data_IF_060835515912
#
_entry.id   IF_060835515912
#
_cell.length_a   1.000
_cell.length_b   1.000
_cell.length_c   1.000
_cell.angle_alpha   90.00
_cell.angle_beta   90.00
_cell.angle_gamma   90.00
#
_symmetry.space_group_name_H-M   'P 1'
#
loop_
_entity.id
_entity.type
_entity.pdbx_description
1 polymer ?
#
# COMPACT_ATOMS: atom_id res chain seq x y z
N UNK A 1 -52.22 -13.71 -34.46
CA UNK A 1 -52.22 -14.17 -32.75
C UNK A 1 -51.22 -15.57 -32.49
N UNK A 2 -50.34 -14.67 -31.60
CA UNK A 2 -48.98 -15.05 -31.72
C UNK A 2 -49.16 -15.69 -30.30
N UNK A 3 -49.31 -17.15 -29.42
CA UNK A 3 -49.34 -17.14 -28.40
C UNK A 3 -47.80 -17.63 -27.66
N UNK A 4 -47.82 -16.59 -27.18
CA UNK A 4 -46.52 -16.46 -25.77
C UNK A 4 -46.83 -18.18 -24.61
N UNK A 5 -46.11 -18.76 -25.12
CA UNK A 5 -46.12 -20.20 -23.97
C UNK A 5 -44.97 -20.04 -22.63
N UNK A 6 -45.66 -19.71 -21.72
CA UNK A 6 -45.48 -19.61 -20.18
C UNK A 6 -44.09 -20.44 -19.88
N UNK A 7 -43.37 -21.23 -21.17
CA UNK A 7 -42.50 -22.00 -20.24
C UNK A 7 -40.96 -21.32 -20.96
N UNK A 8 -40.98 -20.26 -21.54
CA UNK A 8 -39.98 -19.51 -21.95
C UNK A 8 -39.18 -18.63 -20.74
N UNK A 9 -40.42 -18.17 -19.50
CA UNK A 9 -40.08 -16.72 -18.68
C UNK A 9 -39.49 -17.75 -17.33
N UNK A 10 -38.71 -19.27 -17.51
CA UNK A 10 -38.02 -19.42 -15.85
C UNK A 10 -36.93 -19.87 -16.37
N UNK A 11 -36.38 -19.65 -18.00
CA UNK A 11 -34.90 -20.39 -17.68
C UNK A 11 -33.68 -18.72 -17.90
N UNK A 12 -34.68 -17.16 -18.09
CA UNK A 12 -33.81 -16.33 -17.90
C UNK A 12 -33.53 -15.53 -16.19
N UNK A 13 -34.10 -16.10 -15.68
CA UNK A 13 -33.98 -15.44 -14.93
C UNK A 13 -32.86 -16.27 -13.72
N UNK A 14 -32.32 -17.40 -13.78
CA UNK A 14 -31.63 -18.07 -13.33
C UNK A 14 -30.46 -17.51 -13.59
N UNK A 15 -29.80 -16.97 -14.43
CA UNK A 15 -28.53 -17.14 -14.94
C UNK A 15 -27.59 -14.97 -14.40
N UNK A 16 -29.16 -14.70 -14.37
CA UNK A 16 -28.38 -13.15 -13.88
C UNK A 16 -28.24 -13.52 -12.25
N UNK A 17 -28.86 -14.10 -11.56
CA UNK A 17 -28.61 -14.06 -9.69
C UNK A 17 -27.08 -15.05 -9.71
N UNK A 18 -26.90 -16.17 -10.24
CA UNK A 18 -25.24 -16.57 -10.78
C UNK A 18 -24.05 -15.67 -10.96
N UNK A 19 -24.33 -14.65 -11.65
CA UNK A 19 -23.22 -13.89 -12.23
C UNK A 19 -22.94 -12.36 -11.23
N UNK A 20 -23.90 -12.15 -10.26
CA UNK A 20 -23.92 -11.37 -8.92
C UNK A 20 -22.92 -12.06 -8.26
N UNK A 21 -22.92 -13.43 -8.08
CA UNK A 21 -22.48 -14.01 -6.71
C UNK A 21 -21.42 -14.43 -6.68
N UNK A 22 -20.96 -14.54 -7.84
CA UNK A 22 -19.43 -14.44 -8.33
C UNK A 22 -18.67 -13.65 -8.19
N UNK A 23 -19.20 -12.34 -8.14
CA UNK A 23 -18.48 -10.79 -8.30
C UNK A 23 -18.48 -10.52 -6.43
N UNK A 24 -19.09 -11.27 -5.80
CA UNK A 24 -18.86 -10.58 -4.02
C UNK A 24 -17.86 -11.82 -3.80
N UNK A 25 -17.36 -12.89 -4.47
CA UNK A 25 -16.72 -13.90 -3.74
C UNK A 25 -15.57 -13.64 -4.14
N UNK A 26 -15.06 -12.64 -5.22
CA UNK A 26 -13.75 -12.16 -5.40
C UNK A 26 -13.15 -11.19 -4.89
N UNK A 27 -13.85 -10.91 -3.85
CA UNK A 27 -13.56 -9.43 -2.97
C UNK A 27 -13.35 -9.93 -1.55
N UNK A 28 -13.46 -11.97 -1.14
CA UNK A 28 -13.51 -12.26 0.38
C UNK A 28 -11.75 -12.53 -0.18
N UNK A 29 -10.65 -11.73 0.13
CA UNK A 29 -9.36 -12.61 0.43
C UNK A 29 -8.08 -11.67 -0.17
N UNK A 30 -8.02 -10.91 -0.44
CA UNK A 30 -6.16 -10.56 0.04
C UNK A 30 -5.90 -9.95 1.01
N UNK A 31 -5.34 -10.68 2.23
CA UNK A 31 -5.36 -9.67 3.45
C UNK A 31 -4.47 -8.22 3.14
N UNK A 32 -5.09 -7.71 4.29
CA UNK A 32 -5.36 -5.98 3.97
C UNK A 32 -3.63 -5.70 4.63
N UNK A 33 -2.59 -5.45 4.21
CA UNK A 33 -1.80 -5.15 4.95
C UNK A 33 -1.48 -4.05 5.90
N UNK A 34 -2.78 -3.87 6.39
CA UNK A 34 -2.75 -3.05 7.97
C UNK A 34 -3.44 -4.59 8.79
N UNK A 35 -3.78 -5.93 8.35
CA UNK A 35 -4.39 -6.88 9.44
C UNK A 35 -3.26 -7.49 10.31
N UNK A 36 -1.74 -7.13 9.96
CA UNK A 36 -0.65 -8.23 10.49
C UNK A 36 0.11 -7.14 10.93
N UNK A 37 -0.02 -5.70 11.19
CA UNK A 37 1.08 -4.85 11.62
C UNK A 37 1.94 -4.98 13.11
N UNK A 38 2.67 -5.90 13.48
CA UNK A 38 3.41 -5.61 14.36
C UNK A 38 3.34 -4.49 15.81
N UNK A 39 3.09 -5.03 16.58
CA UNK A 39 3.28 -3.87 17.45
C UNK A 39 4.52 -2.80 17.96
N UNK A 40 5.16 -3.36 17.60
CA UNK A 40 6.34 -2.55 17.09
C UNK A 40 6.40 -1.47 16.42
N UNK A 41 5.85 -1.77 15.26
CA UNK A 41 5.31 -0.54 13.68
C UNK A 41 4.18 -0.19 14.36
N UNK A 42 3.62 -0.43 15.19
CA UNK A 42 2.18 0.20 15.43
C UNK A 42 2.75 1.45 16.31
N UNK A 43 3.64 1.18 17.52
CA UNK A 43 4.06 2.16 18.38
C UNK A 43 4.43 2.88 17.62
N UNK A 44 5.64 2.67 16.37
CA UNK A 44 6.26 3.70 15.96
C UNK A 44 5.31 4.53 14.80
N UNK A 45 4.00 3.87 14.34
CA UNK A 45 2.94 4.88 13.46
C UNK A 45 2.29 5.61 14.33
N UNK A 46 2.17 5.38 15.94
CA UNK A 46 1.53 6.15 16.80
C UNK A 46 2.37 7.23 17.15
N UNK A 47 4.19 6.84 17.25
CA UNK A 47 4.85 8.04 17.53
C UNK A 47 4.77 9.34 16.50
N UNK A 48 4.44 8.39 15.09
CA UNK A 48 4.52 9.50 14.13
C UNK A 48 3.60 10.12 13.74
N UNK A 49 2.98 9.68 14.01
CA UNK A 49 0.73 9.92 13.14
C UNK A 49 0.18 10.53 14.25
N UNK A 50 0.11 9.58 15.58
CA UNK A 50 -0.89 9.85 16.69
C UNK A 50 -1.65 8.70 16.27
N UNK A 51 -3.23 9.06 16.64
CA UNK A 51 -4.73 8.03 16.44
C UNK A 51 -4.97 8.25 14.70
N UNK A 52 -4.36 8.92 14.17
CA UNK A 52 -4.36 8.74 12.77
C UNK A 52 -4.29 8.06 11.86
N UNK A 53 -5.61 7.06 11.07
CA UNK A 53 -5.79 5.87 10.51
C UNK A 53 -4.61 6.20 9.20
N UNK A 54 -3.92 5.12 9.14
CA UNK A 54 -3.52 4.94 7.30
C UNK A 54 -4.08 4.35 6.47
N UNK A 55 -4.56 4.93 5.22
CA UNK A 55 -5.78 4.63 4.30
C UNK A 55 -4.85 3.70 3.20
N UNK A 56 -5.21 2.60 2.83
CA UNK A 56 -5.16 1.74 1.64
C UNK A 56 -5.24 2.83 -0.01
N UNK A 57 -4.29 2.70 -0.73
CA UNK A 57 -4.64 3.33 -1.75
C UNK A 57 -3.97 4.75 -2.02
N UNK A 58 -3.74 5.39 -2.82
CA UNK A 58 -3.10 6.61 -3.87
C UNK A 58 -1.58 6.33 -3.76
N UNK A 59 -0.84 5.11 -3.19
CA UNK A 59 0.39 5.24 -3.14
C UNK A 59 0.74 3.83 -4.01
N UNK A 60 1.72 3.69 -4.58
CA UNK A 60 2.48 2.60 -5.20
C UNK A 60 3.78 2.42 -4.79
N UNK A 61 4.47 1.34 -4.12
CA UNK A 61 5.30 0.89 -3.73
C UNK A 61 6.31 -0.08 -4.68
N UNK A 62 6.98 0.30 -5.29
CA UNK A 62 7.77 -0.77 -6.09
C UNK A 62 9.45 -0.97 -5.15
N UNK A 63 9.62 -2.23 -4.61
CA UNK A 63 10.39 -2.85 -4.57
C UNK A 63 10.82 -4.54 -5.13
N UNK A 64 11.91 -4.55 -5.34
CA UNK A 64 12.15 -5.75 -5.30
C UNK A 64 11.58 -7.04 -4.30
N UNK A 65 10.87 -8.45 -5.16
CA UNK A 65 10.55 -9.42 -3.93
C UNK A 65 11.64 -9.97 -3.36
N UNK A 66 13.09 -9.97 -4.03
CA UNK A 66 13.61 -10.59 -3.70
C UNK A 66 15.14 -9.83 -3.64
N UNK A 67 15.96 -9.23 -2.10
CA UNK A 67 17.12 -8.39 -2.52
C UNK A 67 18.24 -9.64 -2.67
N UNK A 68 19.25 -9.50 -3.01
CA UNK A 68 20.68 -10.27 -3.22
C UNK A 68 21.42 -9.89 -1.67
N UNK A 69 21.36 -8.60 -1.72
CA UNK A 69 22.19 -7.54 -0.50
C UNK A 69 21.30 -6.91 0.20
N UNK A 70 21.27 -7.17 1.26
CA UNK A 70 20.43 -6.10 2.25
C UNK A 70 21.34 -4.51 2.61
N UNK A 71 22.35 -4.45 1.99
CA UNK A 71 23.00 -3.17 2.41
C UNK A 71 22.24 -2.01 0.91
N UNK A 72 21.85 -2.30 -0.09
CA UNK A 72 21.25 -1.89 -0.67
C UNK A 72 20.05 -2.45 -1.44
N UNK A 73 19.05 -1.90 -1.09
CA UNK A 73 18.21 -2.34 -1.43
C UNK A 73 17.10 -1.11 -1.82
N UNK A 74 17.05 -1.20 -3.49
CA UNK A 74 16.32 -0.20 -3.93
C UNK A 74 14.46 0.29 -3.75
N UNK A 75 14.41 1.31 -3.18
CA UNK A 75 12.80 1.41 -3.08
C UNK A 75 12.39 2.25 -4.11
N UNK A 76 11.17 2.26 -4.71
CA UNK A 76 10.75 3.62 -5.66
C UNK A 76 9.28 3.39 -5.27
N UNK A 77 8.61 5.08 -4.57
CA UNK A 77 7.57 5.07 -4.10
C UNK A 77 6.75 6.25 -4.99
N UNK A 78 5.55 6.40 -5.51
CA UNK A 78 4.99 7.27 -5.87
C UNK A 78 3.53 7.26 -5.65
N UNK A 79 2.97 8.67 -5.92
CA UNK A 79 1.87 8.55 -5.24
C UNK A 79 0.68 9.77 -6.20
N UNK A 80 -0.25 8.90 -6.49
CA UNK A 80 -0.87 9.57 -7.59
C UNK A 80 -1.70 10.63 -6.77
N UNK A 81 -1.72 11.30 -5.92
CA UNK A 81 -2.32 12.23 -5.60
C UNK A 81 -1.87 13.66 -5.62
N UNK A 82 -2.50 14.84 -5.35
CA UNK A 82 -1.87 16.05 -6.58
C UNK A 82 -1.35 16.66 -5.34
N UNK A 83 -0.27 17.66 -6.46
CA UNK A 83 0.70 18.22 -6.12
C UNK A 83 0.55 19.47 -6.31
N UNK A 84 -0.50 20.08 -5.72
CA UNK A 84 -1.46 21.69 -5.34
C UNK A 84 -1.10 22.16 -4.44
N UNK A 85 -1.35 23.67 -4.74
CA UNK A 85 -0.45 24.85 -3.68
C UNK A 85 -1.35 24.80 -2.10
N UNK A 86 -3.04 24.42 -2.54
CA UNK A 86 -3.91 23.97 -1.41
C UNK A 86 -3.97 22.86 -1.43
N UNK A 87 -3.30 21.58 -1.95
CA UNK A 87 -3.73 20.13 -1.66
C UNK A 87 -1.99 19.24 -2.28
N UNK A 88 -1.39 19.00 -1.33
CA UNK A 88 -0.02 17.97 -2.12
C UNK A 88 0.49 17.19 -1.00
N UNK A 89 1.33 16.47 -1.40
CA UNK A 89 2.01 15.52 -0.83
C UNK A 89 3.12 15.95 -0.03
N UNK A 90 3.04 15.90 1.25
CA UNK A 90 3.88 16.69 1.94
C UNK A 90 5.24 16.20 2.47
N UNK A 91 5.00 14.60 2.97
CA UNK A 91 5.70 14.15 3.55
C UNK A 91 6.09 12.33 3.03
N UNK A 92 6.85 12.21 2.98
CA UNK A 92 6.92 10.60 2.72
C UNK A 92 7.83 9.57 3.10
N UNK A 93 7.31 8.46 3.79
CA UNK A 93 7.80 7.88 5.19
C UNK A 93 8.17 6.57 4.77
N UNK A 94 9.46 6.34 5.26
CA UNK A 94 9.34 4.59 5.06
C UNK A 94 10.20 3.72 5.93
N UNK A 95 9.20 2.91 5.82
CA UNK A 95 9.31 2.14 7.28
C UNK A 95 9.99 0.71 7.19
N UNK A 96 10.81 -0.23 8.02
CA UNK A 96 10.95 -1.19 7.64
C UNK A 96 10.90 -2.33 9.00
N UNK A 97 9.78 -2.92 8.72
CA UNK A 97 9.60 -3.67 10.10
C UNK A 97 10.45 -4.44 11.08
N UNK A 98 11.43 -5.03 10.36
CA UNK A 98 12.20 -6.15 11.00
C UNK A 98 13.87 -5.29 11.45
N UNK A 99 13.98 -4.04 11.01
CA UNK A 99 15.23 -3.11 11.36
C UNK A 99 15.40 -2.84 12.69
N UNK A 100 16.17 -2.39 13.27
CA UNK A 100 16.52 -1.97 14.46
C UNK A 100 15.69 -0.66 14.34
N UNK A 101 16.07 0.47 13.36
CA UNK A 101 15.49 1.60 13.09
C UNK A 101 14.19 1.30 12.43
N UNK A 102 12.88 1.40 12.54
CA UNK A 102 12.05 0.63 11.91
C UNK A 102 11.87 2.02 11.06
N UNK A 103 11.84 3.00 11.52
CA UNK A 103 11.34 4.15 10.70
C UNK A 103 12.82 5.06 10.00
N UNK A 104 12.96 4.64 9.02
CA UNK A 104 14.34 4.71 8.29
C UNK A 104 14.60 6.25 7.21
N UNK A 105 13.20 6.71 6.91
CA UNK A 105 13.64 7.92 6.08
C UNK A 105 12.25 8.67 6.48
N UNK A 106 12.51 9.49 5.88
CA UNK A 106 11.60 11.08 6.15
C UNK A 106 11.85 11.88 4.57
N UNK A 107 11.30 11.97 4.03
CA UNK A 107 11.24 13.09 2.32
C UNK A 107 9.87 13.50 2.75
N UNK A 108 10.20 15.28 2.85
CA UNK A 108 9.59 16.25 3.09
C UNK A 108 9.34 16.84 1.37
N UNK A 109 8.19 16.94 1.36
CA UNK A 109 8.16 17.66 -0.08
C UNK A 109 7.21 18.91 -0.53
N UNK A 110 7.04 19.43 -1.49
CA UNK A 110 6.66 20.72 -1.64
C UNK A 110 6.02 21.06 -3.25
N UNK A 111 4.99 21.66 -3.34
CA UNK A 111 4.46 21.83 -4.51
C UNK A 111 5.05 22.31 -5.93
N UNK A 112 6.24 22.37 -5.66
CA UNK A 112 7.34 22.81 -6.87
C UNK A 112 7.81 21.78 -7.22
N UNK A 113 7.54 20.36 -6.41
CA UNK A 113 8.53 19.17 -7.41
C UNK A 113 7.16 18.80 -8.27
N UNK A 114 5.97 18.84 -8.44
CA UNK A 114 5.05 18.31 -9.58
C UNK A 114 4.64 17.39 -9.47
N UNK A 115 5.54 16.18 -8.81
CA UNK A 115 4.53 14.92 -8.37
C UNK A 115 5.33 14.48 -7.37
N UNK A 116 4.43 13.16 -6.57
CA UNK A 116 5.28 13.16 -5.66
C UNK A 116 5.83 11.21 -5.64
N UNK A 117 6.84 11.71 -6.54
CA UNK A 117 7.76 10.32 -6.62
C UNK A 117 9.31 10.45 -5.65
N UNK A 118 9.67 9.30 -5.23
CA UNK A 118 10.74 9.37 -4.33
C UNK A 118 11.53 7.69 -4.63
N UNK A 119 12.90 7.82 -5.24
CA UNK A 119 13.63 7.12 -5.19
C UNK A 119 14.55 6.40 -4.57
N UNK A 120 15.48 5.37 -4.09
CA UNK A 120 16.11 5.58 -2.79
C UNK A 120 17.12 4.10 -3.00
N UNK A 121 17.54 3.90 -1.78
CA UNK A 121 18.10 2.90 -1.60
C UNK A 121 18.10 2.73 0.16
N UNK A 122 18.03 1.98 0.72
CA UNK A 122 17.75 1.39 1.75
C UNK A 122 18.61 0.42 2.35
N UNK A 123 18.88 0.08 3.61
CA UNK A 123 19.64 -1.01 4.14
C UNK A 123 18.51 -1.81 4.77
N UNK A 124 18.20 -2.94 4.70
CA UNK A 124 17.97 -4.18 5.28
C UNK A 124 18.68 -5.05 5.97
N UNK A 125 18.29 -5.20 7.31
CA UNK A 125 18.85 -6.03 8.21
C UNK A 125 18.83 -7.52 7.91
N UNK A 126 17.36 -7.56 7.55
CA UNK A 126 16.86 -8.96 7.80
C UNK A 126 15.53 -9.02 6.73
N UNK A 127 14.81 -10.17 5.87
CA UNK A 127 14.10 -9.81 5.26
C UNK A 127 13.01 -9.45 6.02
N UNK A 128 11.90 -8.73 5.62
CA UNK A 128 11.15 -7.67 6.00
C UNK A 128 10.04 -7.25 5.39
N UNK A 129 8.92 -7.11 6.00
CA UNK A 129 7.94 -5.66 4.88
C UNK A 129 8.62 -4.32 5.03
N UNK A 130 8.31 -3.49 3.94
CA UNK A 130 8.80 -2.65 3.32
C UNK A 130 7.74 -1.63 3.92
N UNK A 131 7.31 -0.83 4.36
CA UNK A 131 5.72 -0.12 4.37
C UNK A 131 6.82 1.56 3.68
N UNK A 132 5.42 2.03 3.05
CA UNK A 132 5.77 3.45 2.90
C UNK A 132 4.16 3.84 3.16
N UNK A 133 4.19 5.14 4.10
CA UNK A 133 3.40 6.11 4.83
C UNK A 133 3.49 7.37 3.77
N UNK A 134 2.65 8.14 3.39
CA UNK A 134 2.41 9.71 2.67
C UNK A 134 1.51 10.15 3.09
N UNK A 135 2.42 11.21 3.96
CA UNK A 135 1.53 12.13 4.46
C UNK A 135 0.89 13.06 3.70
N UNK A 136 -0.18 13.97 3.20
CA UNK A 136 -0.70 15.05 2.83
C UNK A 136 -0.46 16.74 3.87
N UNK A 137 -0.84 17.62 2.98
CA UNK A 137 -1.02 18.95 3.36
C UNK A 137 -2.36 19.32 4.45
N UNK A 138 -3.39 18.54 4.15
CA UNK A 138 -4.80 17.84 5.21
C UNK A 138 -4.44 17.46 5.93
N UNK A 139 -3.55 16.38 6.30
CA UNK A 139 -2.86 15.47 7.30
C UNK A 139 -3.77 14.03 7.08
N UNK A 140 -4.13 13.63 5.92
CA UNK A 140 -4.57 12.41 5.46
C UNK A 140 -3.03 11.58 5.33
N UNK A 141 -3.52 10.38 5.61
CA UNK A 141 -2.32 9.38 5.48
C UNK A 141 -2.86 8.51 4.91
N UNK A 142 -2.19 7.50 3.24
CA UNK A 142 -2.25 6.85 2.53
C UNK A 142 -0.58 6.11 2.78
N UNK A 143 -1.17 4.51 2.35
CA UNK A 143 0.55 3.45 2.65
C UNK A 143 0.11 2.47 1.77
N UNK A 144 1.28 1.56 1.39
CA UNK A 144 1.42 1.00 1.27
C UNK A 144 2.52 -0.43 1.43
N UNK A 145 2.47 -1.38 1.66
CA UNK A 145 3.64 -2.52 2.10
C UNK A 145 3.63 -3.64 0.89
N UNK A 146 4.97 -4.25 1.10
CA UNK A 146 5.40 -4.98 0.50
C UNK A 146 6.63 -6.03 1.26
N UNK A 147 6.60 -7.36 0.75
CA UNK A 147 7.68 -7.99 1.51
C UNK A 147 8.84 -7.69 0.40
N UNK A 148 9.75 -7.86 1.33
CA UNK A 148 10.97 -8.01 0.36
C UNK A 148 11.87 -9.64 1.49
N UNK A 149 12.41 -10.41 0.44
CA UNK A 149 13.20 -11.38 1.13
C UNK A 149 14.87 -10.76 0.92
N UNK A 150 15.66 -10.98 2.35
CA UNK A 150 17.12 -10.98 1.92
C UNK A 150 17.85 -12.07 1.69
N UNK A 151 18.40 -12.46 0.84
CA UNK A 151 19.12 -13.31 1.05
C UNK A 151 20.77 -12.80 1.29
N UNK A 152 21.59 -12.10 1.27
CA UNK A 152 22.58 -12.17 1.97
C UNK A 152 22.22 -10.41 3.48
N UNK A 153 22.02 -10.78 4.38
CA UNK A 153 21.97 -10.05 5.60
C UNK A 153 22.42 -8.64 5.55
N UNK A 154 22.06 -7.33 5.19
CA UNK A 154 22.76 -5.76 5.18
C UNK A 154 23.35 -5.51 6.62
N UNK A 155 23.91 -6.73 7.74
CA UNK A 155 24.82 -6.41 9.12
C UNK A 155 26.15 -6.07 8.35
N UNK A 156 26.03 -4.78 9.14
CA UNK A 156 27.61 -4.14 8.95
C UNK A 156 27.46 -3.64 10.27
#
# INVERSE_FOLDING_TARGET
>A
MLGFSRRSFLHASGLAFLALAVRRLAALGRPRPSDDVPWKVQQVLKQLFGDRPVQDGHVQLDVPTVAADGRVVPVMIESDLPMAADRYVKAVHVLVDNNPDIHLAEFRLTPQIGQAFVSTRIKMRMTSPIRAVVETSDGALWGAAADVRVTVNGCG
#
